data_IF_915909694841
#
_entry.id   IF_915909694841
#
_cell.length_a   1.000
_cell.length_b   1.000
_cell.length_c   1.000
_cell.angle_alpha   90.00
_cell.angle_beta   90.00
_cell.angle_gamma   90.00
#
_symmetry.space_group_name_H-M   'P 1'
#
loop_
_entity.id
_entity.type
_entity.pdbx_description
1 polymer ?
#
# COMPACT_ATOMS: atom_id res chain seq x y z
N UNK A 1 15.35 -12.78 7.75
CA UNK A 1 13.97 -13.66 8.33
C UNK A 1 13.43 -12.87 9.40
N UNK A 2 11.75 -12.96 9.03
CA UNK A 2 10.82 -12.09 9.66
C UNK A 2 9.69 -12.91 10.24
N UNK A 3 9.85 -14.11 9.65
CA UNK A 3 8.91 -15.03 10.65
C UNK A 3 9.15 -15.58 11.77
N UNK A 4 10.21 -15.89 11.90
CA UNK A 4 11.25 -16.70 13.22
C UNK A 4 10.38 -15.43 14.42
N UNK A 5 10.73 -14.37 14.31
CA UNK A 5 10.03 -13.40 15.22
C UNK A 5 8.40 -13.41 15.48
N UNK A 6 7.82 -13.43 14.24
CA UNK A 6 6.31 -13.53 14.29
C UNK A 6 6.00 -15.22 15.22
N UNK A 7 6.97 -15.90 15.13
CA UNK A 7 6.20 -17.09 15.54
C UNK A 7 6.39 -17.37 17.39
N UNK A 8 7.81 -16.62 17.23
CA UNK A 8 8.29 -16.86 18.87
C UNK A 8 8.02 -15.48 19.18
N UNK A 9 6.90 -14.28 19.01
CA UNK A 9 6.15 -13.66 19.73
C UNK A 9 4.83 -14.01 20.34
N UNK A 10 4.23 -14.89 18.55
CA UNK A 10 2.95 -15.65 19.00
C UNK A 10 2.72 -16.78 19.85
N UNK A 11 3.70 -17.49 20.50
CA UNK A 11 4.15 -18.36 21.42
C UNK A 11 4.30 -17.26 23.07
N UNK A 12 4.77 -16.23 22.72
CA UNK A 12 5.19 -15.75 23.75
C UNK A 12 3.45 -14.73 24.03
N UNK A 13 2.90 -14.72 23.44
CA UNK A 13 1.84 -13.74 23.55
C UNK A 13 1.89 -12.74 23.44
N UNK A 14 3.03 -12.25 22.70
CA UNK A 14 3.45 -10.68 22.31
C UNK A 14 2.26 -10.44 21.21
N UNK A 15 1.19 -9.63 20.75
CA UNK A 15 1.07 -8.69 20.13
C UNK A 15 0.95 -7.79 19.50
N UNK A 16 2.49 -7.53 20.20
CA UNK A 16 3.12 -6.01 18.96
C UNK A 16 3.05 -6.02 17.47
N UNK A 17 3.43 -6.99 16.76
CA UNK A 17 3.81 -7.08 15.49
C UNK A 17 2.39 -7.58 14.83
N UNK A 18 1.09 -7.79 15.55
CA UNK A 18 0.35 -8.39 14.62
C UNK A 18 -1.03 -7.43 14.66
N UNK A 19 -1.54 -7.34 13.61
CA UNK A 19 -2.57 -6.13 13.38
C UNK A 19 -3.93 -6.52 14.31
N UNK A 20 -4.79 -5.61 14.75
CA UNK A 20 -5.68 -6.06 15.42
C UNK A 20 -7.15 -6.11 14.19
N UNK A 21 -8.20 -6.23 14.68
CA UNK A 21 -9.24 -6.39 14.30
C UNK A 21 -9.94 -4.80 13.46
N UNK A 22 -9.91 -3.97 14.94
CA UNK A 22 -10.58 -3.21 14.42
C UNK A 22 -9.68 -2.00 13.13
N UNK A 23 -8.23 -2.06 13.68
CA UNK A 23 -7.30 -1.72 12.53
C UNK A 23 -7.41 -2.17 10.91
N UNK A 24 -7.77 -3.64 10.78
CA UNK A 24 -7.97 -4.12 9.62
C UNK A 24 -8.93 -3.31 8.93
N UNK A 25 -10.66 -3.96 9.66
CA UNK A 25 -11.31 -3.26 9.03
C UNK A 25 -11.50 -1.66 8.78
N UNK A 26 -10.82 -0.92 10.06
CA UNK A 26 -10.09 0.79 9.53
C UNK A 26 -9.32 0.46 7.88
N UNK A 27 -8.18 0.03 7.73
CA UNK A 27 -7.57 0.27 6.78
C UNK A 27 -8.82 -0.41 5.43
N UNK A 28 -9.77 -1.56 5.55
CA UNK A 28 -10.43 -1.89 4.24
C UNK A 28 -11.41 -0.53 4.02
N UNK A 29 -11.80 0.13 5.14
CA UNK A 29 -12.77 1.17 4.54
C UNK A 29 -12.31 1.95 4.12
N UNK A 30 -10.89 2.41 4.50
CA UNK A 30 -10.15 3.10 3.55
C UNK A 30 -9.70 2.75 1.89
N UNK A 31 -9.16 1.68 1.84
CA UNK A 31 -9.26 1.06 0.38
C UNK A 31 -10.75 0.78 -0.51
N UNK A 32 -11.60 0.51 0.20
CA UNK A 32 -13.02 -0.54 -0.17
C UNK A 32 -13.24 0.61 -1.54
N UNK A 33 -13.60 1.98 -1.04
CA UNK A 33 -14.43 3.06 -1.97
C UNK A 33 -13.11 3.28 -3.39
N UNK A 34 -11.80 2.91 -3.12
CA UNK A 34 -11.08 3.21 -4.51
C UNK A 34 -11.19 2.07 -5.27
N UNK A 35 -11.62 1.01 -4.89
CA UNK A 35 -11.41 -0.33 -5.42
C UNK A 35 -12.62 -0.32 -6.16
N UNK A 36 -14.09 -0.16 -6.00
CA UNK A 36 -15.41 0.06 -6.06
C UNK A 36 -15.36 1.33 -7.14
N UNK A 37 -14.49 2.36 -7.06
CA UNK A 37 -14.87 3.39 -8.02
C UNK A 37 -13.62 2.54 -8.83
N UNK A 38 -12.51 2.28 -8.88
CA UNK A 38 -12.00 1.59 -10.14
C UNK A 38 -12.46 0.57 -10.54
N UNK A 39 -13.65 -0.54 -10.35
CA UNK A 39 -14.31 -1.01 -11.08
C UNK A 39 -16.05 -0.58 -12.14
N UNK A 40 -15.87 0.45 -11.44
CA UNK A 40 -16.51 0.87 -12.47
C UNK A 40 -16.39 1.57 -13.37
N UNK A 41 -15.24 3.00 -12.99
CA UNK A 41 -14.24 3.72 -14.42
C UNK A 41 -13.67 2.71 -15.02
N UNK A 42 -13.65 2.70 -16.20
CA UNK A 42 -12.99 2.09 -17.31
C UNK A 42 -11.63 3.16 -17.55
N UNK A 43 -11.38 3.32 -16.99
CA UNK A 43 -9.96 4.44 -17.11
C UNK A 43 -8.72 3.84 -16.90
N UNK A 44 -8.03 4.02 -18.23
CA UNK A 44 -7.00 3.28 -18.95
C UNK A 44 -5.55 2.95 -17.76
N UNK A 45 -5.10 1.67 -17.95
CA UNK A 45 -3.72 1.67 -16.96
C UNK A 45 -2.83 2.65 -17.48
N UNK A 46 -1.94 3.05 -16.41
CA UNK A 46 -0.88 3.85 -16.91
C UNK A 46 0.01 2.99 -17.16
N UNK A 47 0.96 2.87 -17.67
CA UNK A 47 1.99 1.64 -18.32
C UNK A 47 3.95 2.52 -17.58
N UNK A 48 4.55 1.65 -17.54
CA UNK A 48 5.65 1.65 -17.32
C UNK A 48 6.76 0.59 -17.68
N UNK A 49 8.02 1.24 -17.94
CA UNK A 49 8.86 -0.11 -18.42
C UNK A 49 9.91 -0.96 -17.14
N UNK A 50 9.70 -1.90 -17.28
CA UNK A 50 10.63 -3.06 -16.66
C UNK A 50 11.49 -2.33 -15.97
N UNK A 51 12.08 -2.24 -14.44
CA UNK A 51 13.18 -1.33 -14.03
C UNK A 51 13.28 0.10 -14.11
N UNK A 52 11.97 0.63 -14.67
CA UNK A 52 11.64 1.52 -14.15
C UNK A 52 11.23 2.35 -12.81
N UNK A 53 11.54 3.81 -12.37
CA UNK A 53 10.82 3.88 -10.86
C UNK A 53 9.16 4.18 -10.93
N UNK A 54 8.81 3.58 -12.31
CA UNK A 54 7.06 3.42 -12.12
C UNK A 54 6.93 4.58 -13.55
N UNK A 55 5.10 5.05 -13.48
CA UNK A 55 4.77 5.15 -14.59
C UNK A 55 4.94 7.01 -14.11
N UNK A 56 5.19 7.94 -15.57
CA UNK A 56 5.00 9.58 -15.12
C UNK A 56 3.14 9.90 -14.81
N UNK A 57 2.56 9.46 -14.66
CA UNK A 57 1.19 9.75 -13.23
C UNK A 57 2.10 9.60 -11.87
N UNK A 58 2.95 8.33 -11.42
CA UNK A 58 2.93 8.60 -10.33
C UNK A 58 3.91 10.09 -9.84
N UNK A 59 5.17 10.54 -10.52
CA UNK A 59 5.49 11.43 -10.19
C UNK A 59 5.01 12.70 -10.78
N UNK A 60 3.87 13.00 -11.50
CA UNK A 60 2.77 14.17 -11.31
C UNK A 60 1.91 14.00 -9.95
N UNK A 61 1.59 13.11 -9.49
CA UNK A 61 0.70 12.74 -8.43
C UNK A 61 1.56 13.53 -7.20
N UNK A 62 2.67 13.48 -6.77
CA UNK A 62 3.05 14.11 -5.96
C UNK A 62 3.99 15.42 -6.22
N UNK A 63 4.20 16.22 -7.34
CA UNK A 63 4.54 17.03 -8.02
C UNK A 63 3.32 18.54 -7.69
N UNK A 64 2.34 17.98 -8.04
CA UNK A 64 0.90 18.44 -7.79
C UNK A 64 0.65 19.18 -6.10
N UNK A 65 1.37 18.39 -5.54
CA UNK A 65 1.61 18.47 -3.85
C UNK A 65 2.84 19.57 -3.86
N UNK A 66 4.24 19.61 -4.58
CA UNK A 66 5.13 20.44 -4.13
C UNK A 66 6.15 19.36 -3.87
N UNK A 67 6.13 18.05 -3.84
CA UNK A 67 6.40 16.45 -3.55
C UNK A 67 7.15 15.92 -4.70
N UNK A 68 8.38 15.59 -4.55
CA UNK A 68 8.90 14.50 -5.22
C UNK A 68 9.57 12.74 -4.37
N UNK A 69 9.38 12.26 -5.37
CA UNK A 69 10.04 10.94 -4.89
C UNK A 69 11.35 10.49 -4.40
N UNK A 70 11.71 10.14 -3.39
CA UNK A 70 12.94 10.43 -3.27
C UNK A 70 13.77 9.15 -3.91
N UNK A 71 14.92 9.29 -4.31
CA UNK A 71 15.73 7.84 -4.98
C UNK A 71 15.93 6.96 -4.18
N UNK A 72 16.25 5.60 -4.15
CA UNK A 72 15.94 4.18 -3.85
C UNK A 72 17.42 3.87 -3.75
#
# INVERSE_FOLDING_TARGET
TGYETLIYDCMMGDPTLFRRADEIESGWRVVQPILDAWRERNEGLSFYEAGSDGPQAAAELLSRSGRDWREI
#
